data_IF_207945254084
#
_entry.id   IF_207945254084
#
_cell.length_a   1.000
_cell.length_b   1.000
_cell.length_c   1.000
_cell.angle_alpha   90.00
_cell.angle_beta   90.00
_cell.angle_gamma   90.00
#
_symmetry.space_group_name_H-M   'P 1'
#
loop_
_entity.id
_entity.type
_entity.pdbx_description
1 polymer ?
#
# COMPACT_ATOMS: atom_id res chain seq x y z
N UNK A 1 -25.05 25.33 0.01
CA UNK A 1 -24.52 24.92 -0.99
C UNK A 1 -25.51 23.47 -1.50
N UNK A 2 -25.93 23.56 -2.51
CA UNK A 2 -26.73 23.18 -3.02
C UNK A 2 -26.13 22.02 -3.82
N UNK A 3 -26.23 20.78 -3.26
CA UNK A 3 -25.87 19.53 -4.17
C UNK A 3 -26.35 18.47 -4.82
N UNK A 4 -26.26 19.57 -6.33
CA UNK A 4 -27.02 19.24 -7.29
C UNK A 4 -26.74 17.59 -8.07
N UNK A 5 -27.30 16.61 -7.15
CA UNK A 5 -27.75 14.93 -8.20
C UNK A 5 -26.12 14.85 -8.57
N UNK A 6 -25.31 14.27 -7.73
CA UNK A 6 -24.24 13.02 -7.89
C UNK A 6 -24.85 11.82 -7.58
N UNK A 7 -25.49 11.05 -8.75
CA UNK A 7 -26.27 10.25 -8.32
C UNK A 7 -25.98 8.86 -8.28
N UNK A 8 -24.76 8.47 -7.79
CA UNK A 8 -24.64 7.22 -7.62
C UNK A 8 -23.28 6.61 -6.48
N UNK A 9 -22.29 7.21 -6.75
CA UNK A 9 -21.43 7.05 -6.01
C UNK A 9 -20.33 8.06 -5.16
N UNK A 10 -19.98 7.85 -3.83
CA UNK A 10 -18.72 8.49 -3.27
C UNK A 10 -17.52 7.70 -2.96
N UNK A 11 -16.23 8.48 -3.11
CA UNK A 11 -15.19 7.87 -2.91
C UNK A 11 -14.65 8.63 -1.49
N UNK A 12 -14.11 8.09 -0.70
CA UNK A 12 -13.58 8.48 0.55
C UNK A 12 -11.96 7.83 0.52
N UNK A 13 -10.91 8.88 0.18
CA UNK A 13 -9.93 8.96 0.61
C UNK A 13 -9.66 8.69 2.54
N UNK A 14 -8.91 7.84 2.51
CA UNK A 14 -8.69 7.65 4.84
C UNK A 14 -7.45 7.71 4.29
N UNK A 15 -6.66 8.69 5.10
CA UNK A 15 -4.74 8.44 4.95
C UNK A 15 -4.59 7.62 6.71
N UNK A 16 -3.84 6.90 6.71
CA UNK A 16 -3.77 6.01 7.62
C UNK A 16 -2.21 6.16 8.05
N UNK A 17 -1.69 7.07 7.58
CA UNK A 17 0.00 6.47 7.47
C UNK A 17 0.50 6.89 9.37
N UNK A 18 -0.22 7.59 9.59
CA UNK A 18 -0.05 8.69 11.23
C UNK A 18 -0.53 6.83 12.33
N UNK A 19 -1.18 6.17 12.40
CA UNK A 19 -1.11 5.04 12.81
C UNK A 19 -0.55 4.02 12.77
N UNK A 20 -0.55 3.32 11.30
CA UNK A 20 0.21 1.76 10.56
C UNK A 20 1.61 1.94 10.90
N UNK A 21 1.67 3.03 10.46
CA UNK A 21 3.75 3.38 10.25
C UNK A 21 4.27 3.36 11.53
N UNK A 22 3.60 3.82 12.69
CA UNK A 22 4.53 3.86 14.18
C UNK A 22 4.21 2.36 14.63
N UNK A 23 3.64 1.91 14.28
CA UNK A 23 3.07 0.15 14.76
C UNK A 23 3.96 -0.47 14.66
N UNK A 24 4.27 -0.72 12.90
CA UNK A 24 4.76 -1.85 12.36
C UNK A 24 6.38 -1.44 12.60
N UNK A 25 6.92 -0.09 12.77
CA UNK A 25 8.27 0.12 13.43
C UNK A 25 8.47 -0.42 15.10
N UNK A 26 7.54 -0.41 15.57
CA UNK A 26 7.65 -0.43 17.36
C UNK A 26 7.36 -2.00 17.42
N UNK A 27 6.85 -2.91 16.69
CA UNK A 27 6.53 -3.88 17.22
C UNK A 27 7.06 -5.18 15.79
N UNK A 28 7.61 -4.51 14.78
CA UNK A 28 8.39 -5.76 13.77
C UNK A 28 9.12 -6.61 14.48
N UNK A 29 9.94 -6.32 15.36
CA UNK A 29 11.07 -7.09 15.84
C UNK A 29 9.97 -8.09 16.91
N UNK A 30 9.29 -7.96 17.28
CA UNK A 30 8.67 -8.85 18.51
C UNK A 30 7.53 -9.17 17.20
N UNK A 31 7.25 -9.57 16.42
CA UNK A 31 6.43 -9.71 15.51
C UNK A 31 6.83 -10.73 14.99
N UNK A 32 8.27 -10.60 14.38
CA UNK A 32 9.12 -11.55 13.76
C UNK A 32 9.69 -12.57 14.52
N UNK A 33 10.34 -12.20 15.87
CA UNK A 33 10.29 -13.70 17.14
C UNK A 33 9.44 -14.39 17.38
N UNK A 34 7.86 -13.65 17.29
CA UNK A 34 6.88 -14.84 17.84
C UNK A 34 6.27 -16.00 16.16
N UNK A 35 6.48 -15.22 15.12
CA UNK A 35 6.12 -15.57 13.78
C UNK A 35 6.94 -16.58 13.25
N UNK A 36 8.51 -16.61 13.47
CA UNK A 36 9.56 -16.43 12.37
C UNK A 36 9.37 -18.10 12.21
N UNK A 37 9.07 -19.11 12.52
CA UNK A 37 9.14 -20.38 12.27
C UNK A 37 7.55 -20.70 11.40
N UNK A 38 6.66 -19.55 11.31
CA UNK A 38 5.55 -19.38 10.16
C UNK A 38 5.95 -19.58 9.04
N UNK A 39 5.29 -20.25 7.74
CA UNK A 39 5.89 -20.51 6.52
C UNK A 39 5.18 -19.30 5.80
N UNK A 40 4.24 -18.47 6.37
CA UNK A 40 4.12 -16.66 5.76
C UNK A 40 5.32 -15.82 5.91
N UNK A 41 5.62 -16.11 7.65
CA UNK A 41 6.76 -14.73 7.67
C UNK A 41 8.13 -14.99 7.20
N UNK A 42 8.46 -16.62 6.64
CA UNK A 42 9.46 -16.88 6.15
C UNK A 42 9.86 -17.02 4.62
N UNK A 43 8.37 -16.57 4.00
CA UNK A 43 8.24 -16.10 2.44
C UNK A 43 8.68 -14.79 2.45
N UNK A 44 7.59 -13.43 3.43
CA UNK A 44 8.04 -12.48 3.69
C UNK A 44 9.13 -12.28 4.23
N UNK A 45 9.93 -12.70 4.55
CA UNK A 45 11.55 -12.70 4.91
C UNK A 45 12.45 -12.76 3.61
N UNK A 46 11.87 -13.95 2.85
CA UNK A 46 13.09 -14.27 1.79
C UNK A 46 12.28 -13.18 0.43
N UNK A 47 11.59 -12.94 0.66
CA UNK A 47 10.84 -11.61 -0.46
C UNK A 47 12.10 -10.70 -0.30
N UNK A 48 11.63 -9.76 1.19
CA UNK A 48 12.77 -8.60 1.82
C UNK A 48 14.30 -9.21 0.99
N UNK A 49 14.79 -10.55 1.28
CA UNK A 49 16.08 -10.73 0.97
C UNK A 49 16.49 -10.96 -0.38
N UNK A 50 15.73 -11.01 -1.34
CA UNK A 50 15.31 -11.35 -2.83
C UNK A 50 15.58 -9.76 -3.43
N UNK A 51 15.34 -8.84 -2.36
CA UNK A 51 15.18 -7.56 -2.91
C UNK A 51 16.62 -7.09 -2.99
N UNK A 52 17.19 -7.20 -2.42
CA UNK A 52 18.82 -6.72 -1.83
C UNK A 52 19.75 -7.57 -2.97
N UNK A 53 19.56 -9.24 -2.59
CA UNK A 53 20.44 -10.14 -3.62
C UNK A 53 20.78 -9.83 -5.18
N UNK A 54 19.57 -9.46 -6.16
CA UNK A 54 19.54 -9.98 -7.40
C UNK A 54 20.43 -8.46 -8.12
N UNK A 55 20.80 -7.70 -7.20
CA UNK A 55 21.61 -6.48 -7.94
C UNK A 55 23.41 -6.91 -7.82
N UNK A 56 24.07 -7.20 -6.54
CA UNK A 56 25.19 -7.17 -6.57
C UNK A 56 25.61 -8.60 -7.75
N UNK A 57 25.32 -9.32 -8.33
CA UNK A 57 25.60 -10.37 -9.37
C UNK A 57 25.47 -9.69 -10.73
N UNK A 58 24.75 -8.87 -10.90
CA UNK A 58 24.91 -8.13 -12.29
C UNK A 58 25.98 -6.97 -12.14
N UNK A 59 25.53 -5.61 -11.16
CA UNK A 59 26.83 -4.88 -11.61
C UNK A 59 28.30 -5.19 -10.97
N UNK A 60 28.57 -6.60 -10.70
CA UNK A 60 29.59 -7.49 -10.93
C UNK A 60 30.41 -7.71 -12.11
N UNK A 61 29.08 -8.56 -12.87
CA UNK A 61 29.54 -9.15 -13.89
C UNK A 61 29.51 -8.77 -15.00
N UNK A 62 28.62 -7.18 -15.24
CA UNK A 62 28.76 -6.19 -16.61
C UNK A 62 28.74 -4.83 -16.35
N UNK A 63 29.82 -4.61 -16.04
CA UNK A 63 29.95 -2.85 -15.37
C UNK A 63 29.44 -2.09 -16.96
N UNK A 64 29.94 -2.43 -17.91
CA UNK A 64 29.89 -1.56 -19.22
C UNK A 64 28.50 -1.67 -19.56
N UNK A 65 27.54 -3.08 -19.62
CA UNK A 65 26.54 -2.59 -20.50
C UNK A 65 25.45 -2.13 -19.21
N UNK A 66 25.86 -1.46 -17.82
CA UNK A 66 24.91 -1.39 -17.10
C UNK A 66 24.76 0.15 -16.86
N UNK A 67 26.24 0.55 -17.57
CA UNK A 67 26.13 1.93 -17.63
C UNK A 67 25.72 2.29 -18.98
N UNK A 68 25.33 1.48 -19.83
CA UNK A 68 24.59 1.95 -21.45
C UNK A 68 23.52 2.05 -21.36
N UNK A 69 22.64 1.02 -20.60
CA UNK A 69 21.18 1.30 -20.38
C UNK A 69 20.97 2.78 -19.37
N UNK A 70 21.70 2.93 -18.34
CA UNK A 70 21.17 4.23 -17.49
C UNK A 70 20.85 5.83 -18.47
N UNK A 71 21.81 5.36 -19.36
CA UNK A 71 21.73 6.87 -20.48
C UNK A 71 21.10 6.84 -21.53
N UNK A 72 20.46 5.46 -21.81
CA UNK A 72 19.07 5.53 -22.70
C UNK A 72 17.84 5.74 -23.00
N UNK A 73 16.96 5.82 -21.19
CA UNK A 73 15.91 5.56 -20.72
C UNK A 73 14.94 5.00 -21.78
N UNK A 74 15.44 3.54 -21.99
CA UNK A 74 14.74 2.47 -23.01
C UNK A 74 13.74 2.16 -22.09
N UNK A 75 12.24 2.62 -22.38
CA UNK A 75 11.12 1.83 -21.34
C UNK A 75 11.24 0.41 -22.53
N UNK A 76 11.11 -0.80 -21.52
CA UNK A 76 11.07 -1.84 -21.63
C UNK A 76 9.44 -2.12 -20.45
N UNK A 77 8.39 -2.80 -20.99
CA UNK A 77 7.70 -3.31 -20.43
C UNK A 77 8.29 -4.43 -19.88
N UNK A 78 8.47 -4.33 -18.52
CA UNK A 78 8.14 -5.37 -17.57
C UNK A 78 8.14 -4.99 -16.25
N UNK A 79 7.03 -5.46 -15.64
CA UNK A 79 6.90 -5.16 -14.16
C UNK A 79 7.63 -5.68 -12.85
N UNK A 80 9.02 -4.74 -12.63
CA UNK A 80 9.73 -5.07 -12.13
C UNK A 80 10.17 -3.45 -11.87
N UNK A 81 9.68 -3.15 -10.51
CA UNK A 81 9.88 -1.98 -9.53
C UNK A 81 11.46 -2.74 -8.70
N UNK A 82 12.51 -3.24 -9.38
CA UNK A 82 13.97 -3.45 -9.05
C UNK A 82 14.92 -2.26 -9.57
N UNK A 83 14.96 -2.08 -10.58
CA UNK A 83 15.65 -1.25 -11.34
C UNK A 83 16.01 -0.15 -10.76
N UNK A 84 15.75 0.34 -10.09
CA UNK A 84 15.88 1.72 -9.36
C UNK A 84 16.61 2.01 -8.24
N UNK A 85 16.88 0.38 -7.54
CA UNK A 85 16.94 0.73 -6.15
C UNK A 85 18.72 0.38 -5.75
N UNK A 86 19.67 -0.16 -6.73
CA UNK A 86 20.98 -0.56 -6.97
C UNK A 86 21.75 0.83 -6.78
N UNK A 87 21.58 2.10 -6.43
CA UNK A 87 22.47 3.24 -6.16
C UNK A 87 21.44 4.08 -4.92
N UNK A 88 21.02 3.66 -4.17
CA UNK A 88 20.80 4.26 -2.64
C UNK A 88 21.96 3.95 -1.76
N UNK A 89 22.63 4.92 -1.69
CA UNK A 89 23.50 4.67 -0.50
C UNK A 89 22.69 4.54 0.83
N UNK A 90 23.36 3.58 1.68
CA UNK A 90 23.03 2.98 2.60
C UNK A 90 21.94 1.99 2.64
N UNK A 91 22.03 1.34 1.98
CA UNK A 91 21.40 -0.32 1.86
C UNK A 91 21.71 -1.16 2.31
N UNK A 92 20.31 -1.58 3.14
CA UNK A 92 20.58 -2.30 4.64
C UNK A 92 20.21 -4.17 3.86
N UNK A 93 21.41 -4.57 3.88
CA UNK A 93 20.99 -5.61 3.47
C UNK A 93 20.53 -6.81 4.57
N UNK A 94 19.93 -8.51 4.05
CA UNK A 94 19.35 -9.84 5.27
C UNK A 94 20.55 -10.50 4.75
N UNK A 95 21.22 -10.90 5.36
CA UNK A 95 22.39 -12.25 5.09
C UNK A 95 21.11 -13.56 5.05
N UNK A 96 22.36 -14.58 4.22
CA UNK A 96 21.40 -15.62 4.35
C UNK A 96 21.73 -16.55 5.61
N UNK A 97 20.72 -17.68 5.87
CA UNK A 97 20.74 -17.96 6.88
C UNK A 97 22.47 -19.06 7.00
N UNK A 98 23.22 -18.79 8.16
CA UNK A 98 24.12 -19.50 8.78
C UNK A 98 23.60 -20.99 9.20
N UNK A 99 24.55 -22.00 9.38
CA UNK A 99 24.62 -23.23 10.03
C UNK A 99 24.46 -23.11 11.88
N UNK A 100 24.60 -22.04 11.86
CA UNK A 100 25.18 -21.89 13.26
C UNK A 100 23.71 -20.93 14.40
N UNK A 101 23.09 -22.08 15.34
CA UNK A 101 22.59 -21.97 16.62
C UNK A 101 21.50 -20.89 16.59
N UNK A 102 21.14 -20.52 17.69
CA UNK A 102 19.96 -19.23 18.61
C UNK A 102 20.64 -17.65 17.81
N UNK A 103 21.95 -17.58 18.55
CA UNK A 103 22.61 -16.55 18.51
C UNK A 103 22.23 -16.11 16.90
N UNK A 104 22.38 -16.82 15.70
CA UNK A 104 22.40 -16.28 13.98
C UNK A 104 20.75 -16.27 13.99
N UNK A 105 20.18 -16.91 14.62
CA UNK A 105 18.50 -16.03 14.61
C UNK A 105 17.91 -14.90 15.12
N UNK A 106 19.01 -14.24 16.26
CA UNK A 106 18.50 -12.73 16.53
C UNK A 106 19.01 -11.84 16.41
N UNK A 107 20.50 -12.33 15.31
CA UNK A 107 21.12 -11.40 13.95
C UNK A 107 20.58 -11.67 13.14
N UNK A 108 19.96 -12.46 12.82
CA UNK A 108 18.97 -12.57 11.63
C UNK A 108 17.33 -11.70 11.57
N UNK A 109 17.14 -12.02 12.63
CA UNK A 109 15.92 -11.00 13.04
C UNK A 109 16.41 -9.38 12.64
N UNK A 110 17.33 -9.27 14.11
CA UNK A 110 17.80 -7.78 13.63
C UNK A 110 18.10 -7.30 12.12
N UNK A 111 18.66 -7.89 11.32
CA UNK A 111 18.94 -7.46 10.06
C UNK A 111 17.89 -7.33 9.11
N UNK A 112 17.03 -7.50 9.40
CA UNK A 112 15.18 -7.86 8.88
C UNK A 112 14.37 -6.71 9.46
N UNK A 113 14.63 -6.25 10.38
CA UNK A 113 14.62 -5.16 11.21
C UNK A 113 15.42 -3.92 10.41
N UNK A 114 16.45 -3.81 10.38
CA UNK A 114 17.29 -2.90 10.12
C UNK A 114 16.91 -2.49 8.84
N UNK A 115 16.76 -3.61 7.38
CA UNK A 115 15.92 -3.62 6.24
C UNK A 115 14.50 -2.50 6.64
N UNK A 116 13.63 -3.23 7.08
CA UNK A 116 12.38 -2.83 7.15
C UNK A 116 12.28 -1.12 7.61
N UNK A 117 13.12 -0.92 8.61
CA UNK A 117 12.74 0.22 9.36
C UNK A 117 14.08 1.56 8.04
N UNK A 118 14.70 0.79 7.54
CA UNK A 118 15.73 1.55 6.44
C UNK A 118 14.29 1.79 5.08
N UNK A 119 13.51 1.10 4.95
CA UNK A 119 13.07 1.29 3.52
C UNK A 119 11.62 1.81 3.90
N UNK A 120 11.02 1.53 5.19
CA UNK A 120 10.27 3.41 5.62
C UNK A 120 10.64 4.33 5.76
N UNK A 121 12.09 4.55 5.85
CA UNK A 121 12.76 5.83 6.44
C UNK A 121 12.86 6.71 5.16
N UNK A 122 12.75 5.86 4.12
CA UNK A 122 12.65 6.47 2.66
C UNK A 122 11.69 6.41 2.20
N UNK A 123 10.25 6.20 2.51
CA UNK A 123 9.11 6.13 2.33
C UNK A 123 9.07 5.12 0.68
N UNK A 124 9.65 3.91 1.26
CA UNK A 124 9.87 2.97 0.15
C UNK A 124 8.63 2.09 0.13
N UNK A 125 8.00 2.02 -1.09
CA UNK A 125 6.80 0.74 -1.23
C UNK A 125 6.96 -0.55 -1.76
N UNK A 126 7.78 -0.78 -1.78
CA UNK A 126 8.62 -1.98 -2.30
C UNK A 126 7.10 -3.38 -2.06
N UNK A 127 6.91 -4.70 -2.65
CA UNK A 127 6.13 -5.35 -2.99
C UNK A 127 6.35 -6.16 -1.65
N UNK A 128 7.70 -6.71 -1.51
CA UNK A 128 7.75 -7.43 -0.31
C UNK A 128 7.79 -6.61 1.12
N UNK A 129 8.29 -5.59 1.36
CA UNK A 129 8.31 -4.19 2.69
C UNK A 129 6.24 -4.15 2.49
N UNK A 130 5.58 -4.35 1.69
CA UNK A 130 3.72 -4.26 1.70
C UNK A 130 3.45 -5.16 1.91
N UNK A 131 4.14 -6.80 1.68
CA UNK A 131 3.64 -7.98 2.42
C UNK A 131 3.66 -8.34 3.40
N UNK A 132 4.88 -8.27 4.34
CA UNK A 132 5.26 -8.37 5.71
C UNK A 132 4.66 -6.60 6.44
N UNK A 133 4.18 -5.93 5.75
CA UNK A 133 3.58 -4.95 6.76
C UNK A 133 2.14 -5.64 7.13
N UNK A 134 1.51 -5.87 5.39
CA UNK A 134 0.34 -6.44 5.71
C UNK A 134 -0.04 -7.13 6.37
N UNK A 135 0.82 -8.28 6.58
CA UNK A 135 0.67 -9.58 7.90
C UNK A 135 0.54 -9.07 9.11
N UNK A 136 1.41 -7.72 9.48
CA UNK A 136 1.29 -7.60 10.86
C UNK A 136 0.67 -6.75 10.62
N UNK A 137 -0.11 -6.06 9.72
CA UNK A 137 -1.66 -5.49 10.33
C UNK A 137 -2.93 -6.15 10.42
N UNK A 138 -2.81 -7.61 9.90
CA UNK A 138 -4.22 -8.04 10.03
C UNK A 138 -3.49 -8.76 11.20
N UNK A 139 -2.74 -9.25 11.63
CA UNK A 139 -2.69 -10.04 13.25
C UNK A 139 -2.92 -9.09 14.31
N UNK A 140 -2.54 -7.64 13.96
CA UNK A 140 -2.92 -6.31 14.96
C UNK A 140 -4.12 -5.82 15.19
N UNK A 141 -4.60 -6.13 13.93
CA UNK A 141 -6.74 -5.61 13.73
C UNK A 141 -7.05 -7.09 14.57
N UNK A 142 -6.67 -8.33 14.14
CA UNK A 142 -7.58 -9.32 14.45
C UNK A 142 -7.17 -9.32 15.94
N UNK A 143 -5.93 -8.79 16.47
CA UNK A 143 -5.84 -9.47 17.90
C UNK A 143 -6.89 -8.08 18.59
N UNK A 144 -7.04 -7.17 18.20
CA UNK A 144 -7.71 -6.00 18.78
C UNK A 144 -6.28 -5.13 19.00
N UNK A 145 -5.35 -5.02 18.97
CA UNK A 145 -4.18 -4.15 19.26
C UNK A 145 -4.42 -2.75 18.67
N UNK A 146 -4.32 -2.97 17.51
CA UNK A 146 -4.91 -1.23 16.98
C UNK A 146 -6.16 -1.48 16.13
N UNK A 147 -7.16 -0.19 16.10
CA UNK A 147 -8.64 0.00 16.05
C UNK A 147 -8.08 1.51 14.79
N UNK A 148 -8.85 0.90 13.57
CA UNK A 148 -8.84 2.03 12.59
C UNK A 148 -9.51 3.29 13.39
N UNK A 149 -9.79 4.74 13.32
CA UNK A 149 -9.98 5.76 13.58
C UNK A 149 -10.98 6.32 12.09
N UNK A 150 -11.83 6.90 12.69
CA UNK A 150 -12.35 7.36 11.39
C UNK A 150 -13.17 8.74 11.83
N UNK A 151 -13.16 10.05 11.38
CA UNK A 151 -13.48 10.84 11.66
C UNK A 151 -14.86 11.19 12.11
N UNK A 152 -15.73 11.04 13.12
CA UNK A 152 -16.96 11.43 13.80
C UNK A 152 -18.03 11.64 12.70
N UNK A 153 -18.20 12.47 11.81
CA UNK A 153 -18.79 12.82 10.80
C UNK A 153 -19.08 11.60 9.55
N UNK A 154 -17.40 10.68 9.42
CA UNK A 154 -17.70 9.75 8.32
C UNK A 154 -18.82 8.64 7.89
N UNK A 155 -18.73 7.85 9.05
CA UNK A 155 -19.72 7.21 9.65
C UNK A 155 -20.99 7.54 9.70
N UNK A 156 -21.69 8.06 10.56
CA UNK A 156 -22.81 9.03 10.14
C UNK A 156 -22.75 8.85 8.61
N UNK A 157 -22.23 10.15 8.17
CA UNK A 157 -22.47 10.50 6.73
C UNK A 157 -22.70 9.10 5.68
N UNK A 158 -21.98 8.24 5.64
CA UNK A 158 -22.21 6.93 4.99
C UNK A 158 -23.10 6.60 4.41
N UNK A 159 -23.53 6.43 6.18
CA UNK A 159 -24.73 5.21 6.40
C UNK A 159 -26.04 6.12 5.54
N UNK A 160 -26.47 7.28 6.26
CA UNK A 160 -26.99 8.42 4.91
C UNK A 160 -27.23 8.10 3.46
N UNK A 161 -25.95 8.24 2.93
CA UNK A 161 -25.53 8.16 1.64
C UNK A 161 -26.27 6.31 0.83
N UNK A 162 -25.90 5.37 1.85
CA UNK A 162 -26.30 4.44 1.63
C UNK A 162 -27.61 4.46 1.44
N UNK A 163 -28.53 4.73 2.80
CA UNK A 163 -29.83 4.88 2.91
C UNK A 163 -30.80 5.65 1.92
N UNK A 164 -30.06 6.59 1.15
CA UNK A 164 -30.76 7.27 0.40
C UNK A 164 -30.15 6.41 -1.26
N UNK A 165 -29.62 5.66 -1.20
CA UNK A 165 -29.92 4.84 -2.42
C UNK A 165 -28.19 4.42 -3.03
N UNK A 166 -27.22 5.26 -2.60
CA UNK A 166 -25.63 5.74 -3.18
C UNK A 166 -24.72 4.90 -3.15
N UNK A 167 -24.50 4.33 -3.36
CA UNK A 167 -23.11 3.51 -3.61
C UNK A 167 -22.07 3.93 -2.83
N UNK A 168 -20.94 3.51 -2.35
CA UNK A 168 -19.72 3.91 -1.61
C UNK A 168 -18.22 2.80 -1.51
N UNK A 169 -17.56 3.96 -2.50
CA UNK A 169 -16.49 2.95 -2.74
C UNK A 169 -15.36 3.65 -2.07
N UNK A 170 -14.01 2.47 -2.19
CA UNK A 170 -12.52 3.49 -1.45
C UNK A 170 -12.09 2.92 -2.61
N UNK A 171 -10.94 4.03 -2.43
CA UNK A 171 -9.83 4.56 -3.61
C UNK A 171 -8.72 4.69 -2.56
N UNK A 172 -7.93 3.66 -2.45
CA UNK A 172 -6.48 3.71 -1.37
C UNK A 172 -4.94 3.52 -2.28
N UNK A 173 -4.00 4.37 -2.09
CA UNK A 173 -2.47 3.88 -2.19
C UNK A 173 -2.19 2.20 -1.42
N UNK A 174 -2.85 1.88 -0.30
CA UNK A 174 -3.07 1.27 0.16
C UNK A 174 -3.57 -0.10 -0.20
N UNK A 175 -3.29 -0.92 -0.01
CA UNK A 175 -3.96 -2.64 -0.93
C UNK A 175 -5.33 -2.89 -0.05
N UNK A 176 -5.82 -3.50 -1.60
CA UNK A 176 -7.66 -3.91 -0.64
C UNK A 176 -7.69 -4.45 0.74
N UNK A 177 -6.44 -5.34 0.82
CA UNK A 177 -6.56 -6.27 2.27
C UNK A 177 -6.63 -5.56 2.88
N UNK A 178 -5.45 -4.01 3.06
CA UNK A 178 -5.55 -3.24 4.12
C UNK A 178 -6.60 -2.85 4.22
N UNK A 179 -7.31 -1.79 3.03
CA UNK A 179 -7.88 -1.33 3.29
C UNK A 179 -9.71 -2.21 4.39
N UNK A 180 -9.47 -3.37 3.92
CA UNK A 180 -10.34 -4.17 4.06
C UNK A 180 -10.67 -4.27 6.41
N UNK A 181 -9.56 -4.32 6.51
CA UNK A 181 -8.66 -4.41 7.74
C UNK A 181 -9.19 -3.34 8.29
N UNK A 182 -9.18 -1.99 7.72
CA UNK A 182 -9.35 -0.27 8.10
C UNK A 182 -10.80 -0.73 8.18
N UNK A 183 -11.74 -1.16 7.84
CA UNK A 183 -13.09 -1.01 7.75
C UNK A 183 -13.80 -2.25 8.63
N UNK A 184 -12.66 -3.39 8.69
CA UNK A 184 -13.61 -4.43 9.46
C UNK A 184 -13.57 -4.25 10.93
N UNK A 185 -12.20 -3.31 11.28
CA UNK A 185 -11.36 -3.07 13.00
C UNK A 185 -11.39 -1.55 13.04
N UNK A 186 -13.00 -0.95 12.66
CA UNK A 186 -12.83 0.13 13.41
C UNK A 186 -13.12 0.70 15.01
N UNK A 187 -12.83 2.10 15.69
CA UNK A 187 -13.17 2.27 16.79
C UNK A 187 -14.82 2.47 16.54
N UNK A 188 -15.43 2.29 15.46
CA UNK A 188 -16.37 1.97 15.30
C UNK A 188 -17.44 0.99 15.14
N UNK A 189 -16.90 -0.29 15.19
CA UNK A 189 -16.65 -1.35 15.03
C UNK A 189 -16.83 -2.09 13.24
N UNK A 190 -17.12 -3.00 13.59
CA UNK A 190 -17.29 -3.73 11.84
C UNK A 190 -18.27 -2.84 10.77
N UNK A 191 -17.84 -2.03 9.85
CA UNK A 191 -18.40 -1.30 8.70
C UNK A 191 -17.55 -1.45 7.53
N UNK A 192 -17.65 -2.71 7.33
CA UNK A 192 -17.40 -3.30 5.83
C UNK A 192 -18.43 -3.07 5.41
N UNK A 193 -19.65 -3.44 5.13
CA UNK A 193 -20.90 -3.29 4.87
C UNK A 193 -21.86 -1.99 4.12
N UNK A 194 -20.64 -1.09 4.60
CA UNK A 194 -20.81 0.17 4.23
C UNK A 194 -20.31 0.64 3.13
N UNK A 195 -19.52 -0.09 2.58
CA UNK A 195 -18.49 -0.19 1.22
C UNK A 195 -18.92 -1.30 0.36
N UNK A 196 -19.16 -0.79 -1.17
CA UNK A 196 -19.23 -1.87 -1.83
C UNK A 196 -18.55 -2.15 -2.82
N UNK A 197 -17.02 -1.33 -2.61
CA UNK A 197 -15.96 -2.27 -3.13
C UNK A 197 -14.57 -1.01 -3.07
N UNK A 198 -13.73 -1.66 -3.01
CA UNK A 198 -12.18 -1.07 -3.00
C UNK A 198 -11.14 -1.07 -4.52
N UNK A 199 -10.52 -0.22 -4.43
CA UNK A 199 -9.76 0.01 -5.61
C UNK A 199 -8.33 0.49 -5.14
N UNK A 200 -7.30 -0.52 -5.40
CA UNK A 200 -6.00 0.49 -5.15
C UNK A 200 -5.29 0.36 -6.28
N UNK A 201 -4.00 0.92 -6.11
CA UNK A 201 -2.97 0.96 -7.24
C UNK A 201 -2.83 0.19 -8.48
N UNK A 202 -3.35 -1.21 -8.38
CA UNK A 202 -3.35 -1.79 -9.23
C UNK A 202 -4.55 -1.76 -10.72
N UNK A 203 -5.50 -0.68 -10.24
CA UNK A 203 -6.31 0.21 -11.65
C UNK A 203 -5.51 1.13 -12.11
N UNK A 204 -4.55 1.87 -11.32
CA UNK A 204 -3.54 2.72 -12.00
C UNK A 204 -3.56 3.56 -10.66
N UNK A 205 -2.37 4.74 -10.84
CA UNK A 205 -1.99 5.51 -10.07
C UNK A 205 -3.30 6.84 -9.74
N UNK A 206 -3.60 7.63 -8.38
CA UNK A 206 -4.45 8.66 -8.37
C UNK A 206 -4.53 9.86 -9.18
N UNK A 207 -3.20 10.39 -9.34
CA UNK A 207 -2.36 11.60 -10.44
C UNK A 207 -3.18 11.03 -11.98
N UNK A 208 -3.45 10.03 -12.14
CA UNK A 208 -3.79 9.32 -13.67
C UNK A 208 -5.19 9.60 -14.21
N UNK A 209 -5.70 10.14 -14.69
CA UNK A 209 -6.89 10.33 -15.17
C UNK A 209 -7.76 9.20 -15.85
N UNK A 210 -6.64 8.23 -16.46
CA UNK A 210 -7.43 6.68 -17.10
C UNK A 210 -7.52 6.10 -15.82
N UNK A 211 -6.65 6.47 -14.54
CA UNK A 211 -7.05 5.32 -13.14
C UNK A 211 -8.97 5.98 -12.92
N UNK A 212 -9.47 6.55 -12.94
CA UNK A 212 -10.93 7.21 -12.48
C UNK A 212 -11.43 6.54 -13.59
N UNK A 213 -11.26 6.34 -14.81
CA UNK A 213 -12.15 5.81 -16.14
C UNK A 213 -12.44 4.29 -15.65
N UNK A 214 -11.10 3.91 -15.62
CA UNK A 214 -11.17 1.81 -15.03
C UNK A 214 -12.03 2.28 -13.77
N UNK A 215 -11.98 3.09 -13.31
CA UNK A 215 -13.19 2.54 -11.72
C UNK A 215 -13.92 2.95 -12.08
N UNK A 216 -14.77 3.72 -13.03
CA UNK A 216 -15.90 4.67 -13.79
C UNK A 216 -16.62 2.91 -14.26
N UNK A 217 -15.86 2.16 -15.03
CA UNK A 217 -15.56 0.80 -16.27
C UNK A 217 -16.17 0.15 -14.81
N UNK A 218 -15.32 0.19 -14.20
CA UNK A 218 -15.43 -1.61 -13.10
C UNK A 218 -16.50 -1.34 -11.96
N UNK A 219 -16.85 -0.08 -11.93
CA UNK A 219 -18.27 0.14 -11.46
C UNK A 219 -19.89 0.19 -12.06
N UNK A 220 -19.49 -0.28 -13.59
CA UNK A 220 -20.59 0.00 -14.37
C UNK A 220 -21.75 1.22 -14.49
N UNK A 221 -20.62 2.35 -14.18
CA UNK A 221 -21.36 4.00 -14.36
C UNK A 221 -20.48 4.88 -15.25
N UNK A 222 -21.45 5.84 -15.68
CA UNK A 222 -20.15 6.67 -16.38
C UNK A 222 -19.55 7.59 -15.33
N UNK A 223 -18.64 8.77 -15.25
CA UNK A 223 -17.56 9.33 -14.97
C UNK A 223 -18.28 10.48 -14.13
N UNK A 224 -19.65 11.11 -14.70
CA UNK A 224 -19.99 11.82 -14.07
C UNK A 224 -21.25 11.63 -12.86
N UNK A 225 -21.17 10.11 -12.97
CA UNK A 225 -22.38 9.51 -11.97
C UNK A 225 -21.39 9.71 -10.52
N UNK A 226 -19.94 9.77 -10.49
CA UNK A 226 -18.75 9.68 -9.08
C UNK A 226 -18.82 10.74 -8.81
N UNK A 227 -18.83 10.90 -7.11
CA UNK A 227 -18.22 12.39 -6.63
C UNK A 227 -17.09 11.33 -5.48
N UNK A 228 -15.84 12.08 -6.17
CA UNK A 228 -15.12 11.88 -5.43
C UNK A 228 -14.59 12.76 -4.45
N UNK A 229 -14.18 12.08 -3.01
CA UNK A 229 -13.85 12.94 -2.24
C UNK A 229 -12.24 12.66 -1.43
N UNK A 230 -11.57 13.95 -1.57
CA UNK A 230 -10.17 13.54 -1.45
C UNK A 230 -9.58 14.71 -0.59
N UNK A 231 -8.75 15.15 -0.02
CA UNK A 231 -7.86 16.17 1.46
C UNK A 231 -6.80 16.85 -0.27
N UNK A 232 -6.07 15.77 -0.78
CA UNK A 232 -5.43 16.75 -1.92
C UNK A 232 -5.51 17.25 -2.72
N UNK A 233 -5.48 18.60 -2.70
CA UNK A 233 -5.72 20.03 -3.36
C UNK A 233 -5.52 19.37 -4.97
N UNK A 234 -6.80 20.08 -5.36
CA UNK A 234 -7.04 19.60 -6.79
C UNK A 234 -5.72 20.71 -8.14
N UNK A 235 -4.38 20.78 -8.18
CA UNK A 235 -4.06 20.87 -9.11
C UNK A 235 -3.16 19.82 -9.43
N UNK A 236 -2.83 18.48 -9.21
CA UNK A 236 -2.68 17.25 -10.12
C UNK A 236 -4.08 16.38 -10.06
N UNK A 237 -4.90 16.36 -9.70
CA UNK A 237 -5.91 15.58 -10.16
C UNK A 237 -7.18 16.10 -10.69
N UNK A 238 -7.51 17.52 -10.38
CA UNK A 238 -9.12 18.07 -10.82
C UNK A 238 -8.95 17.77 -12.57
N UNK A 239 -7.99 18.10 -13.63
CA UNK A 239 -8.07 18.74 -14.89
C UNK A 239 -9.05 17.29 -15.75
N UNK A 240 -9.22 16.48 -14.84
CA UNK A 240 -9.58 15.18 -16.11
C UNK A 240 -10.71 14.67 -16.16
N UNK A 241 -11.29 15.45 -14.90
CA UNK A 241 -13.09 14.91 -14.18
C UNK A 241 -14.13 16.01 -14.92
N UNK A 242 -13.49 16.88 -15.55
CA UNK A 242 -14.75 18.42 -16.41
C UNK A 242 -14.16 18.26 -17.77
N UNK A 243 -13.33 17.89 -18.11
CA UNK A 243 -12.68 18.05 -19.69
C UNK A 243 -13.67 17.21 -20.46
N UNK A 244 -14.24 15.81 -20.38
CA UNK A 244 -15.41 15.75 -21.09
C UNK A 244 -17.06 15.24 -21.54
N UNK A 245 -17.35 15.94 -20.52
CA UNK A 245 -18.61 16.64 -20.11
C UNK A 245 -18.83 17.50 -21.37
N UNK A 246 -18.82 17.47 -22.56
CA UNK A 246 -19.23 18.14 -24.05
C UNK A 246 -19.48 17.49 -24.53
#
# INVERSE_FOLDING_TARGET
>A
MQITKANSCYFLLLFYQDILFPYIKENVKEYLQTHWEEEECQQDVSLLRKQVGTFYSIASTFPRLFFQISKKQIHVVYDFKAEEDAHLDGAVPIPAASENGADDLQLMIQAVVDNVCWQMSLDRKTTALKQLQGHMWRAAFTAGHVKAEFFEDVVPAVRKWREAGMKVYIYSSGSVEAQKLLFGHSTEGDILELVDGHFDTKIGHKVESESYRKIANSIGCSTNNILFLTDVTLGEESDFLLQDGS
#
